data_IF_586950151053
#
_entry.id   IF_586950151053
#
_cell.length_a   1.000
_cell.length_b   1.000
_cell.length_c   1.000
_cell.angle_alpha   90.00
_cell.angle_beta   90.00
_cell.angle_gamma   90.00
#
_symmetry.space_group_name_H-M   'P 1'
#
loop_
_entity.id
_entity.type
_entity.pdbx_description
1 polymer ?
#
# COMPACT_ATOMS: atom_id res chain seq x y z
N UNK A 1 -0.64 18.53 -9.29
CA UNK A 1 0.14 17.29 -9.41
C UNK A 1 1.26 17.67 -8.52
N UNK A 2 2.10 17.11 -7.45
CA UNK A 2 3.09 17.70 -6.70
C UNK A 2 4.00 17.51 -8.18
N UNK A 3 5.20 17.74 -8.02
CA UNK A 3 6.31 17.16 -8.93
C UNK A 3 7.43 16.09 -8.55
N UNK A 4 7.23 15.14 -9.60
CA UNK A 4 7.30 13.59 -9.28
C UNK A 4 9.25 13.56 -9.05
N UNK A 5 9.36 12.89 -7.57
CA UNK A 5 10.70 12.83 -7.38
C UNK A 5 11.58 11.34 -8.32
N UNK A 6 12.24 11.61 -8.82
CA UNK A 6 13.55 10.37 -8.95
C UNK A 6 14.02 9.40 -8.26
N UNK A 7 13.48 8.23 -8.24
CA UNK A 7 13.45 7.35 -6.81
C UNK A 7 14.53 6.21 -7.34
N UNK A 8 15.73 5.94 -6.14
CA UNK A 8 15.72 4.38 -6.59
C UNK A 8 15.29 3.79 -5.23
N UNK A 9 14.69 2.48 -4.83
CA UNK A 9 14.13 1.92 -4.18
C UNK A 9 14.08 0.51 -3.97
N UNK A 10 13.98 0.41 -2.74
CA UNK A 10 13.93 -1.06 -1.95
C UNK A 10 12.46 -1.47 -1.42
N UNK A 11 12.46 -2.78 -1.26
CA UNK A 11 11.12 -3.07 -1.05
C UNK A 11 11.19 -4.14 0.26
N UNK A 12 10.07 -4.60 0.76
CA UNK A 12 10.33 -6.09 1.44
C UNK A 12 8.78 -5.75 1.95
N UNK A 13 8.75 -7.09 2.87
CA UNK A 13 7.68 -7.57 3.94
C UNK A 13 7.51 -6.35 5.10
N UNK A 14 5.99 -5.72 5.39
CA UNK A 14 6.00 -4.86 6.75
C UNK A 14 7.11 -6.05 8.16
N UNK A 15 7.36 -5.78 8.85
CA UNK A 15 7.80 -6.22 9.85
C UNK A 15 8.01 -5.39 11.48
N UNK A 16 6.92 -6.45 11.79
CA UNK A 16 6.63 -5.49 13.42
C UNK A 16 6.13 -4.02 13.71
N UNK A 17 6.34 -3.68 14.96
CA UNK A 17 5.17 -2.51 15.06
C UNK A 17 5.82 -1.32 14.64
N UNK A 18 7.23 -1.13 14.46
CA UNK A 18 7.81 0.06 13.82
C UNK A 18 7.61 0.55 12.99
N UNK A 19 7.69 -0.77 11.89
CA UNK A 19 7.14 -0.21 10.01
C UNK A 19 5.40 0.02 10.05
N UNK A 20 4.41 -1.03 11.06
CA UNK A 20 3.48 -0.24 11.40
C UNK A 20 2.66 1.73 11.61
N UNK A 21 3.54 2.06 12.44
CA UNK A 21 3.74 3.50 12.69
C UNK A 21 4.12 4.06 11.69
N UNK A 22 5.34 3.83 11.12
CA UNK A 22 5.83 4.37 9.78
C UNK A 22 4.99 4.38 8.93
N UNK A 23 4.14 3.20 8.74
CA UNK A 23 2.87 3.43 7.50
C UNK A 23 1.95 4.01 7.83
N UNK A 24 1.45 4.21 9.25
CA UNK A 24 0.69 5.52 9.60
C UNK A 24 1.19 6.91 9.66
N UNK A 25 2.50 7.08 9.83
CA UNK A 25 3.21 8.20 9.51
C UNK A 25 3.13 8.66 7.62
N UNK A 26 3.14 7.41 6.79
CA UNK A 26 3.03 7.77 5.47
C UNK A 26 1.43 8.38 5.19
N UNK A 27 0.42 7.76 5.61
CA UNK A 27 -0.69 8.11 5.60
C UNK A 27 -1.16 9.41 5.99
N UNK A 28 -0.61 10.03 6.90
CA UNK A 28 -1.14 11.46 7.25
C UNK A 28 -0.14 12.32 6.42
N UNK A 29 1.22 12.22 6.43
CA UNK A 29 2.17 12.57 5.26
C UNK A 29 1.51 12.68 4.37
N UNK A 30 1.15 12.08 3.74
CA UNK A 30 0.51 12.00 2.31
C UNK A 30 -1.11 12.96 2.11
N UNK A 31 -1.77 12.77 3.14
CA UNK A 31 -3.09 13.45 3.24
C UNK A 31 -2.39 15.20 3.48
N UNK A 32 -1.56 15.29 4.37
CA UNK A 32 -1.05 17.09 4.25
C UNK A 32 -0.29 17.29 3.23
N UNK A 33 -0.26 16.48 2.02
CA UNK A 33 0.59 17.01 0.57
C UNK A 33 -0.65 17.31 -0.30
N UNK A 34 -1.96 16.62 -0.32
CA UNK A 34 -2.92 16.36 -1.34
C UNK A 34 -4.02 17.63 -0.54
N UNK A 35 -4.49 17.08 0.41
CA UNK A 35 -5.28 17.99 1.04
C UNK A 35 -6.94 17.25 1.44
N UNK A 36 -6.59 15.93 0.76
CA UNK A 36 -7.93 15.05 0.56
C UNK A 36 -7.61 13.32 0.64
N UNK A 37 -8.61 12.63 0.68
CA UNK A 37 -8.51 11.12 0.53
C UNK A 37 -7.58 10.24 -0.39
N UNK A 38 -6.63 10.07 -0.36
CA UNK A 38 -5.71 9.61 -1.52
C UNK A 38 -5.32 8.17 -1.23
N UNK A 39 -4.93 7.79 -0.22
CA UNK A 39 -4.88 6.90 0.49
C UNK A 39 -5.76 6.15 1.28
N UNK A 40 -5.89 5.27 2.08
CA UNK A 40 -6.27 5.09 3.71
C UNK A 40 -6.23 5.56 4.43
N UNK A 41 -6.93 6.55 5.13
CA UNK A 41 -7.27 7.11 6.11
C UNK A 41 -6.28 5.93 7.50
N UNK A 42 -5.69 7.00 7.93
CA UNK A 42 -4.86 6.12 9.39
C UNK A 42 -5.47 5.66 9.95
N UNK A 43 -6.63 5.78 10.22
CA UNK A 43 -7.68 4.86 11.05
C UNK A 43 -8.29 3.59 10.58
N UNK A 44 -8.14 3.71 9.02
CA UNK A 44 -8.10 1.93 8.48
C UNK A 44 -7.27 1.44 8.46
N UNK A 45 -5.86 1.91 8.34
CA UNK A 45 -4.34 1.58 9.03
C UNK A 45 -4.80 0.69 9.44
N UNK A 46 -4.72 1.11 11.30
CA UNK A 46 -4.88 1.22 12.37
C UNK A 46 -6.23 0.10 12.68
N UNK A 47 -6.87 0.25 11.94
CA UNK A 47 -7.72 -1.10 12.53
C UNK A 47 -7.48 -2.34 10.91
N UNK A 48 -7.17 -2.28 10.29
CA UNK A 48 -6.13 -3.43 9.64
C UNK A 48 -5.32 -4.11 10.43
N UNK A 49 -4.41 -3.08 10.97
CA UNK A 49 -3.07 -4.02 11.62
C UNK A 49 -3.76 -4.44 12.96
N UNK A 50 -3.87 -3.42 13.82
CA UNK A 50 -4.31 -3.80 15.32
C UNK A 50 -5.41 -4.32 15.47
N UNK A 51 -6.55 -4.61 14.93
CA UNK A 51 -8.04 -5.08 15.06
C UNK A 51 -7.99 -6.64 14.39
N UNK A 52 -7.45 -7.78 15.40
CA UNK A 52 -6.56 -9.19 15.47
C UNK A 52 -6.88 -9.25 17.00
N UNK A 53 -7.00 -10.75 16.89
CA UNK A 53 -7.67 -11.70 18.02
C UNK A 53 -6.16 -11.31 18.87
N UNK A 54 -6.19 -11.81 20.27
CA UNK A 54 -5.10 -12.32 20.95
C UNK A 54 -3.76 -12.85 20.69
N UNK A 55 -4.37 -13.89 20.26
CA UNK A 55 -3.57 -15.13 19.63
C UNK A 55 -3.24 -14.68 18.04
N UNK A 56 -4.08 -13.69 17.61
CA UNK A 56 -2.71 -13.16 16.24
C UNK A 56 -2.01 -12.43 16.84
N UNK A 57 -1.88 -11.48 17.76
CA UNK A 57 -1.14 -10.51 18.30
C UNK A 57 0.05 -11.23 18.99
N UNK A 58 -0.26 -12.37 18.99
CA UNK A 58 1.41 -12.96 19.24
C UNK A 58 2.05 -13.64 18.40
N UNK A 59 1.66 -13.30 17.21
CA UNK A 59 2.53 -13.39 15.72
C UNK A 59 3.31 -12.12 15.51
N UNK A 60 4.27 -11.65 15.29
CA UNK A 60 5.00 -10.35 15.41
C UNK A 60 4.43 -10.23 13.36
N UNK A 61 4.61 -11.14 12.68
CA UNK A 61 4.79 -10.95 11.34
C UNK A 61 3.35 -11.68 10.69
N UNK A 62 2.63 -11.52 11.16
CA UNK A 62 1.36 -12.18 10.84
C UNK A 62 0.54 -11.24 9.62
N UNK A 63 1.28 -10.01 9.56
CA UNK A 63 1.02 -8.89 8.17
C UNK A 63 2.53 -9.68 7.19
N UNK A 64 3.21 -10.14 7.46
CA UNK A 64 4.22 -9.95 6.26
C UNK A 64 4.05 -10.59 5.32
N UNK A 65 2.77 -11.48 5.13
CA UNK A 65 2.25 -12.45 3.87
C UNK A 65 1.37 -10.81 3.26
N UNK A 66 0.76 -9.83 3.73
CA UNK A 66 -0.39 -9.26 3.45
C UNK A 66 0.10 -7.87 3.31
N UNK A 67 1.30 -7.46 3.59
CA UNK A 67 1.80 -5.93 3.71
C UNK A 67 3.02 -5.76 3.50
N UNK A 68 3.29 -5.27 1.91
CA UNK A 68 4.56 -4.86 1.69
C UNK A 68 5.36 -3.25 1.76
N UNK A 69 6.33 -3.51 1.18
CA UNK A 69 6.50 -1.66 2.13
C UNK A 69 7.85 -1.32 0.67
N UNK A 70 7.47 -0.23 0.42
CA UNK A 70 8.92 0.70 0.04
C UNK A 70 9.19 1.42 0.23
N UNK A 71 10.40 1.50 0.12
CA UNK A 71 11.61 2.44 1.08
C UNK A 71 12.52 3.20 0.29
N UNK A 72 12.97 4.38 0.26
CA UNK A 72 13.95 5.11 -0.34
C UNK A 72 15.12 4.11 -0.01
N UNK A 73 15.98 4.05 -0.72
CA UNK A 73 17.62 3.84 -0.77
C UNK A 73 18.52 4.58 0.87
N UNK A 74 17.95 5.58 1.16
CA UNK A 74 18.17 6.50 2.38
C UNK A 74 17.08 5.88 3.66
N UNK A 75 15.79 4.98 3.32
CA UNK A 75 15.10 4.17 4.38
C UNK A 75 14.34 5.03 4.88
N UNK A 76 13.63 6.29 4.03
CA UNK A 76 12.38 6.85 4.08
C UNK A 76 11.32 5.97 3.56
N UNK A 77 9.97 5.59 4.20
CA UNK A 77 8.82 4.79 3.78
C UNK A 77 8.16 5.36 2.63
N UNK A 78 8.36 5.17 1.54
CA UNK A 78 7.24 6.13 0.65
C UNK A 78 5.73 5.18 0.18
N UNK A 79 6.07 4.15 0.24
CA UNK A 79 4.78 3.47 -0.46
C UNK A 79 4.35 1.92 0.22
N UNK A 80 3.20 1.70 0.05
CA UNK A 80 2.90 0.34 0.96
C UNK A 80 1.70 -0.33 0.05
N UNK A 81 1.74 -1.78 -0.25
CA UNK A 81 0.92 -2.52 -0.90
C UNK A 81 0.28 -3.25 0.68
N UNK A 82 -1.23 -3.29 0.52
CA UNK A 82 -1.87 -4.31 1.51
C UNK A 82 -2.96 -4.84 1.25
N UNK A 83 -2.70 -6.09 0.88
CA UNK A 83 -3.97 -7.17 0.72
C UNK A 83 -5.42 -6.58 1.86
N UNK A 84 -6.39 -6.38 1.48
CA UNK A 84 -7.66 -6.81 2.37
C UNK A 84 -8.50 -7.61 2.12
N UNK A 85 -7.88 -9.03 1.49
CA UNK A 85 -8.52 -10.19 0.92
C UNK A 85 -8.30 -11.01 0.14
N UNK A 86 -8.21 -11.85 -0.82
CA UNK A 86 -7.83 -12.20 -1.69
C UNK A 86 -8.12 -11.46 -3.07
N UNK A 87 -7.14 -11.10 -3.78
CA UNK A 87 -7.18 -10.13 -4.81
C UNK A 87 -7.28 -8.50 -4.44
N UNK A 88 -8.17 -8.34 -3.43
CA UNK A 88 -8.33 -7.09 -2.83
C UNK A 88 -7.08 -6.22 -1.93
N UNK A 89 -6.31 -5.24 -2.96
CA UNK A 89 -5.24 -4.57 -2.56
C UNK A 89 -5.42 -3.71 -2.33
N UNK A 90 -5.04 -2.71 -1.41
CA UNK A 90 -4.84 -1.17 -1.23
C UNK A 90 -3.06 -0.68 -1.48
N UNK A 91 -3.43 0.09 -2.76
CA UNK A 91 -2.19 0.97 -2.97
C UNK A 91 -2.04 1.94 -2.16
N UNK A 92 -1.27 2.07 -1.48
CA UNK A 92 -0.35 3.43 -0.36
C UNK A 92 0.54 3.58 -1.09
N UNK A 93 0.90 5.18 -1.51
CA UNK A 93 2.28 6.09 -2.06
C UNK A 93 1.85 7.51 -1.75
N UNK A 94 3.34 7.79 -1.08
CA UNK A 94 3.49 9.31 -1.15
C UNK A 94 3.24 9.96 -2.62
N UNK A 95 2.61 11.11 -2.69
CA UNK A 95 2.20 11.63 -3.84
C UNK A 95 3.27 12.12 -4.56
N UNK A 96 4.71 12.48 -3.99
CA UNK A 96 5.40 12.56 -4.80
C UNK A 96 6.43 11.34 -5.36
N UNK A 97 6.20 10.14 -5.09
CA UNK A 97 6.60 9.27 -5.20
C UNK A 97 5.40 8.27 -6.04
N UNK A 98 4.47 8.90 -6.82
CA UNK A 98 3.35 7.66 -7.70
C UNK A 98 4.48 7.21 -9.23
N UNK A 99 5.67 7.45 -9.53
CA UNK A 99 6.21 6.82 -10.11
C UNK A 99 6.53 5.10 -10.21
N UNK A 100 6.29 4.76 -8.54
CA UNK A 100 6.45 3.41 -8.15
C UNK A 100 5.38 2.81 -8.34
N UNK A 101 3.81 3.47 -8.47
CA UNK A 101 3.08 2.87 -8.59
C UNK A 101 3.11 1.30 -9.56
N UNK A 102 3.41 1.82 -10.57
CA UNK A 102 3.53 0.52 -11.70
C UNK A 102 4.22 -0.91 -11.32
N UNK A 103 5.47 -0.29 -10.68
CA UNK A 103 6.23 -1.42 -9.95
C UNK A 103 5.05 -2.32 -8.65
N UNK A 104 4.85 -1.67 -8.00
CA UNK A 104 3.54 -1.82 -6.97
C UNK A 104 2.89 -2.45 -7.28
N UNK A 105 1.93 -2.30 -8.66
CA UNK A 105 1.00 -2.91 -8.93
C UNK A 105 1.59 -4.32 -9.77
N UNK A 106 2.71 -4.24 -10.20
CA UNK A 106 3.35 -5.14 -11.38
C UNK A 106 3.50 -6.42 -9.79
N UNK A 107 3.98 -6.25 -8.61
CA UNK A 107 4.33 -6.91 -7.51
C UNK A 107 3.04 -7.26 -6.56
N UNK A 108 2.01 -7.05 -6.47
CA UNK A 108 1.10 -7.07 -5.93
C UNK A 108 0.16 -8.21 -7.39
N UNK A 109 0.71 -8.07 -8.32
CA UNK A 109 -0.24 -8.92 -9.61
C UNK A 109 0.60 -10.26 -9.11
N UNK A 110 1.44 -10.23 -8.98
CA UNK A 110 2.51 -11.39 -8.93
C UNK A 110 2.69 -11.97 -7.66
N UNK A 111 2.03 -11.54 -6.76
CA UNK A 111 2.05 -12.27 -5.24
C UNK A 111 0.67 -12.18 -4.79
N UNK A 112 -0.58 -11.36 -5.10
CA UNK A 112 -1.37 -11.31 -4.36
C UNK A 112 -2.76 -11.58 -5.46
N UNK A 113 -2.82 -11.66 -6.64
CA UNK A 113 -3.33 -12.00 -7.19
C UNK A 113 -4.68 -13.44 -7.13
N UNK A 114 -5.93 -13.59 -7.20
CA UNK A 114 -6.59 -14.62 -6.67
C UNK A 114 -7.84 -14.95 -7.67
N UNK A 115 -8.22 -15.97 -8.02
CA UNK A 115 -8.97 -16.08 -9.00
C UNK A 115 -10.25 -15.16 -8.67
N UNK A 116 -10.92 -14.50 -9.87
CA UNK A 116 -11.64 -13.70 -10.64
C UNK A 116 -13.07 -14.45 -10.55
N UNK A 117 -14.22 -13.65 -10.58
CA UNK A 117 -15.67 -14.16 -10.75
C UNK A 117 -15.18 -14.63 -12.46
N UNK A 118 -14.53 -14.40 -13.41
CA UNK A 118 -14.18 -14.95 -14.79
C UNK A 118 -13.21 -16.19 -14.78
N UNK A 119 -12.89 -16.67 -13.67
CA UNK A 119 -11.54 -17.78 -12.89
C UNK A 119 -10.48 -17.49 -13.42
N UNK A 120 -9.92 -15.81 -13.70
CA UNK A 120 -8.65 -15.12 -14.03
C UNK A 120 -8.12 -15.00 -12.82
N UNK A 121 -6.73 -15.04 -12.61
CA UNK A 121 -5.98 -14.45 -11.45
C UNK A 121 -5.88 -13.13 -11.73
N UNK A 122 -6.69 -12.17 -10.89
CA UNK A 122 -6.50 -10.68 -10.96
C UNK A 122 -6.57 -10.14 -9.79
N UNK A 123 -6.27 -8.77 -9.46
CA UNK A 123 -6.06 -7.87 -8.62
C UNK A 123 -6.87 -6.84 -8.94
N UNK A 124 -7.85 -6.58 -7.74
CA UNK A 124 -8.76 -5.48 -7.76
C UNK A 124 -7.99 -4.41 -6.83
N UNK A 125 -8.09 -3.13 -7.52
CA UNK A 125 -7.51 -1.58 -6.65
C UNK A 125 -8.04 -0.33 -6.98
N UNK A 126 -8.63 -0.26 -5.96
CA UNK A 126 -9.40 1.37 -5.89
C UNK A 126 -9.17 2.47 -6.38
N UNK A 127 -9.53 3.19 -7.55
CA UNK A 127 -8.83 4.33 -7.58
C UNK A 127 -10.10 5.25 -7.69
N UNK A 128 -9.92 6.84 -6.53
CA UNK A 128 -10.81 8.13 -6.63
C UNK A 128 -10.98 8.32 -7.99
N UNK A 129 -12.27 8.67 -8.81
CA UNK A 129 -12.88 9.31 -9.48
C UNK A 129 -11.55 10.61 -10.29
N UNK A 130 -11.18 11.37 -9.43
CA UNK A 130 -10.17 12.60 -9.47
C UNK A 130 -9.02 11.60 -10.03
N UNK A 131 -8.46 11.01 -9.52
CA UNK A 131 -7.37 10.52 -9.73
C UNK A 131 -7.22 9.55 -10.60
N UNK A 132 -7.07 10.51 -11.99
CA UNK A 132 -6.75 10.01 -13.51
C UNK A 132 -5.41 9.25 -13.74
N UNK A 133 -4.46 9.56 -13.19
CA UNK A 133 -3.32 9.06 -13.23
C UNK A 133 -3.19 7.73 -12.97
N UNK A 134 -3.82 7.21 -11.81
CA UNK A 134 -3.79 5.99 -11.03
C UNK A 134 -5.01 5.28 -11.85
N UNK A 135 -6.01 6.14 -12.18
CA UNK A 135 -6.94 4.86 -13.20
C UNK A 135 -6.59 4.82 -14.75
N UNK A 136 -5.61 5.46 -15.17
CA UNK A 136 -4.87 5.33 -16.07
C UNK A 136 -3.58 3.67 -15.96
N UNK A 137 -3.12 3.98 -15.22
CA UNK A 137 -2.49 2.88 -14.83
C UNK A 137 -2.74 1.23 -14.67
N UNK A 138 -4.38 1.60 -14.08
CA UNK A 138 -5.31 0.37 -13.99
C UNK A 138 -5.87 -0.59 -14.96
N UNK A 139 -5.87 0.48 -16.44
CA UNK A 139 -6.26 0.26 -17.26
C UNK A 139 -5.46 -0.82 -18.30
#
# INVERSE_FOLDING_TARGET
MPAQKAVNSQHRALHGEQDALRLRQLLIDGYTVIGREFNWEPRRWEGHYWAALDCERNNPDRHSDTTHLWETVSGELVGAVVAEGPGDVALIIHPDYRKLEDEMIEWATDNLAAPSEDNQNAIEIWAFDWDEERQQRLR
#
